data_IF_350606967495
#
_entry.id   IF_350606967495
#
_cell.length_a   1.000
_cell.length_b   1.000
_cell.length_c   1.000
_cell.angle_alpha   90.00
_cell.angle_beta   90.00
_cell.angle_gamma   90.00
#
_symmetry.space_group_name_H-M   'P 1'
#
loop_
_entity.id
_entity.type
_entity.pdbx_description
1 polymer ?
#
# COMPACT_ATOMS: atom_id res chain seq x y z
N UNK A 1 -11.21 11.43 -6.02
CA UNK A 1 -10.36 11.00 -4.86
C UNK A 1 -10.37 12.15 -3.45
N UNK A 2 -10.86 12.06 -2.97
CA UNK A 2 -10.60 12.52 -1.79
C UNK A 2 -9.96 12.00 -0.69
N UNK A 3 -9.31 12.26 0.42
CA UNK A 3 -8.17 11.81 1.79
C UNK A 3 -9.71 11.43 2.35
N UNK A 4 -10.86 12.59 2.98
CA UNK A 4 -11.81 11.84 3.31
C UNK A 4 -12.61 10.64 3.26
N UNK A 5 -13.10 10.44 1.81
CA UNK A 5 -13.40 9.54 0.87
C UNK A 5 -12.98 7.88 1.49
N UNK A 6 -11.33 8.17 1.84
CA UNK A 6 -11.11 6.84 2.20
C UNK A 6 -11.40 6.66 3.55
N UNK A 7 -11.06 7.66 4.62
CA UNK A 7 -11.08 7.46 5.99
C UNK A 7 -12.90 6.91 6.25
N UNK A 8 -13.84 7.77 5.43
CA UNK A 8 -14.87 7.38 5.75
C UNK A 8 -15.72 6.23 5.34
N UNK A 9 -14.67 5.43 4.30
CA UNK A 9 -15.01 4.08 4.07
C UNK A 9 -15.60 4.18 2.37
N UNK A 10 -15.83 5.48 2.26
CA UNK A 10 -16.70 6.31 0.62
C UNK A 10 -16.06 6.10 -0.34
N UNK A 11 -15.18 5.31 -0.43
CA UNK A 11 -14.31 5.26 -1.62
C UNK A 11 -14.51 4.89 -2.75
N UNK A 12 -14.44 5.36 -4.77
CA UNK A 12 -15.17 4.54 -5.48
C UNK A 12 -14.30 3.34 -5.41
N UNK A 13 -14.35 2.04 -5.80
CA UNK A 13 -13.97 1.13 -6.29
C UNK A 13 -13.10 1.48 -7.72
N UNK A 14 -11.52 0.89 -7.57
CA UNK A 14 -11.15 1.29 -8.39
C UNK A 14 -11.05 0.68 -10.03
N UNK A 15 -12.30 -0.14 -10.21
CA UNK A 15 -12.72 -1.15 -11.12
C UNK A 15 -14.16 0.44 -12.12
N UNK A 16 -14.84 1.58 -11.00
CA UNK A 16 -15.37 2.28 -11.38
C UNK A 16 -14.56 3.87 -11.75
N UNK A 17 -13.35 3.81 -11.13
CA UNK A 17 -12.58 4.99 -11.79
C UNK A 17 -11.64 4.59 -12.62
N UNK A 18 -11.28 3.45 -12.62
CA UNK A 18 -10.26 3.43 -13.95
C UNK A 18 -11.11 3.93 -15.38
N UNK A 19 -12.45 3.21 -15.63
CA UNK A 19 -12.62 3.93 -16.96
C UNK A 19 -12.74 5.35 -17.19
N UNK A 20 -13.52 6.13 -15.80
CA UNK A 20 -13.07 7.39 -15.70
C UNK A 20 -11.87 8.26 -16.02
N UNK A 21 -10.66 7.71 -15.62
CA UNK A 21 -9.61 8.08 -15.81
C UNK A 21 -9.21 7.90 -17.48
N UNK A 22 -9.62 6.68 -18.39
CA UNK A 22 -9.66 6.69 -19.33
C UNK A 22 -9.82 7.57 -20.19
N UNK A 23 -11.37 7.87 -20.12
CA UNK A 23 -12.16 8.71 -20.65
C UNK A 23 -11.87 9.81 -20.58
N UNK A 24 -10.97 10.64 -19.59
CA UNK A 24 -10.26 12.18 -19.21
C UNK A 24 -8.94 12.04 -20.02
N UNK A 25 -8.31 11.11 -20.31
CA UNK A 25 -7.10 10.74 -21.01
C UNK A 25 -7.30 10.82 -22.57
N UNK A 26 -8.27 10.57 -23.11
CA UNK A 26 -8.45 10.16 -24.50
C UNK A 26 -8.25 11.84 -24.96
N UNK A 27 -9.03 13.04 -24.48
CA UNK A 27 -8.24 14.07 -25.59
C UNK A 27 -7.38 14.68 -25.41
N UNK A 28 -6.24 14.32 -24.61
CA UNK A 28 -5.28 14.59 -24.11
C UNK A 28 -3.95 13.67 -25.42
N UNK A 29 -4.27 12.59 -25.01
CA UNK A 29 -3.68 11.22 -26.20
C UNK A 29 -4.28 12.07 -27.46
N UNK A 30 -5.39 12.44 -27.88
CA UNK A 30 -5.68 12.64 -29.74
C UNK A 30 -4.79 14.09 -29.71
N UNK A 31 -4.58 14.72 -28.49
CA UNK A 31 -3.97 16.49 -28.99
C UNK A 31 -2.50 16.22 -28.96
N UNK A 32 -1.60 15.12 -28.21
CA UNK A 32 -0.53 14.89 -28.13
C UNK A 32 -0.07 13.72 -29.01
N UNK A 33 -0.70 13.39 -29.79
CA UNK A 33 -0.71 12.16 -30.85
C UNK A 33 0.47 10.79 -30.08
N UNK A 34 0.24 10.57 -29.02
CA UNK A 34 0.63 8.92 -28.24
C UNK A 34 -0.51 9.10 -27.01
N UNK A 35 -0.38 7.70 -26.95
CA UNK A 35 -0.52 6.71 -25.81
C UNK A 35 -0.12 7.40 -24.32
N UNK A 36 -0.77 7.21 -23.34
CA UNK A 36 -0.61 7.51 -22.19
C UNK A 36 -1.05 6.72 -20.88
N UNK A 37 -0.14 5.72 -20.34
CA UNK A 37 -0.40 4.79 -19.70
C UNK A 37 -0.81 5.27 -18.60
N UNK A 38 -2.06 4.17 -17.82
CA UNK A 38 -2.93 4.14 -16.73
C UNK A 38 -1.94 2.82 -16.14
N UNK A 39 -1.43 3.55 -15.06
CA UNK A 39 -1.11 1.68 -14.21
C UNK A 39 -1.96 1.83 -12.85
N UNK A 40 -2.76 0.84 -12.20
CA UNK A 40 -3.84 0.88 -11.50
C UNK A 40 -2.59 0.29 -9.79
N UNK A 41 -2.76 1.18 -8.95
CA UNK A 41 -2.08 1.03 -7.95
C UNK A 41 -3.02 0.46 -6.47
N UNK A 42 -3.09 -0.60 -5.86
CA UNK A 42 -4.37 -1.71 -5.25
C UNK A 42 -4.68 -2.48 -5.66
N UNK A 43 -5.26 -3.48 -5.10
CA UNK A 43 -6.42 -3.93 -5.95
C UNK A 43 -5.50 -4.93 -6.77
N UNK A 44 -4.58 -5.00 -6.59
CA UNK A 44 -3.45 -6.11 -8.17
C UNK A 44 -2.63 -6.82 -7.99
N UNK A 45 -3.31 -7.54 -6.67
CA UNK A 45 -2.19 -8.80 -5.52
C UNK A 45 -2.30 -9.48 -6.67
N UNK A 46 -2.71 -10.29 -7.63
CA UNK A 46 -2.65 -11.51 -8.23
C UNK A 46 -2.42 -11.01 -9.79
N UNK A 47 -1.99 -12.16 -10.23
CA UNK A 47 -2.18 -12.17 -12.04
C UNK A 47 -3.37 -12.31 -12.71
N UNK A 48 -4.45 -12.39 -11.44
CA UNK A 48 -6.09 -12.63 -12.48
C UNK A 48 -6.42 -10.95 -12.16
N UNK A 49 -6.35 -10.34 -10.86
CA UNK A 49 -6.25 -8.70 -10.58
C UNK A 49 -5.51 -8.25 -12.12
N UNK A 50 -4.50 -8.48 -11.92
CA UNK A 50 -3.40 -7.84 -13.48
C UNK A 50 -4.46 -8.00 -14.60
N UNK A 51 -4.73 -9.00 -15.05
CA UNK A 51 -5.38 -9.32 -16.26
C UNK A 51 -7.23 -8.93 -16.42
N UNK A 52 -7.41 -8.51 -15.51
CA UNK A 52 -8.77 -7.96 -15.06
C UNK A 52 -8.44 -6.57 -15.74
N UNK A 53 -7.81 -5.15 -15.08
CA UNK A 53 -7.05 -4.13 -14.85
C UNK A 53 -6.73 -3.99 -16.84
N UNK A 54 -5.79 -4.96 -16.92
CA UNK A 54 -5.47 -4.60 -18.40
C UNK A 54 -6.95 -5.08 -19.13
N UNK A 55 -7.81 -6.07 -18.96
CA UNK A 55 -8.87 -6.19 -20.00
C UNK A 55 -9.57 -5.04 -20.04
N UNK A 56 -9.71 -3.93 -18.46
CA UNK A 56 -10.52 -3.05 -18.68
C UNK A 56 -9.71 -1.63 -19.17
N UNK A 57 -8.20 -1.52 -19.93
CA UNK A 57 -7.45 -0.97 -20.31
C UNK A 57 -6.34 -0.04 -19.99
N UNK A 58 -6.33 -0.48 -18.55
CA UNK A 58 -4.67 -0.29 -17.54
C UNK A 58 -3.80 -1.09 -18.45
N UNK A 59 -2.57 0.22 -18.25
CA UNK A 59 -1.24 -0.40 -18.76
C UNK A 59 -0.32 -1.86 -17.94
N UNK A 60 -0.61 -1.37 -16.90
CA UNK A 60 0.01 -2.50 -15.89
C UNK A 60 -1.05 -2.09 -14.45
N UNK A 61 -0.17 -3.12 -13.67
CA UNK A 61 -0.25 -2.89 -12.05
C UNK A 61 1.26 -2.20 -11.12
N UNK A 62 0.80 -1.76 -10.20
CA UNK A 62 1.85 -1.55 -9.20
C UNK A 62 1.60 -2.27 -8.06
N UNK A 63 2.38 -3.46 -7.59
CA UNK A 63 2.62 -4.15 -6.49
C UNK A 63 3.43 -3.49 -5.33
N UNK A 64 3.18 -4.22 -3.99
CA UNK A 64 3.87 -3.81 -3.00
C UNK A 64 4.40 -5.03 -1.89
N UNK A 65 2.53 -5.16 -1.55
CA UNK A 65 2.57 -5.86 -0.06
C UNK A 65 3.39 -7.71 -0.53
N UNK A 66 2.95 -7.74 -1.47
CA UNK A 66 3.29 -9.30 -1.90
C UNK A 66 4.33 -9.25 -2.23
N UNK A 67 5.16 -8.66 -2.74
CA UNK A 67 6.74 -8.27 -2.63
C UNK A 67 7.33 -8.19 -1.76
N UNK A 68 6.71 -8.09 -0.80
CA UNK A 68 7.66 -8.13 0.63
C UNK A 68 7.69 -9.19 1.26
N UNK A 69 6.62 -9.98 1.46
CA UNK A 69 7.02 -11.44 1.25
C UNK A 69 7.51 -12.29 0.44
N UNK A 70 8.50 -11.91 -0.12
CA UNK A 70 9.82 -12.45 -0.35
C UNK A 70 10.74 -12.98 -0.28
N UNK A 71 11.45 -13.90 -0.85
CA UNK A 71 13.18 -13.92 -0.26
C UNK A 71 14.11 -13.18 -0.36
N UNK A 72 13.37 -12.32 -1.28
CA UNK A 72 14.53 -11.26 -2.03
C UNK A 72 14.38 -9.71 -1.15
N UNK A 73 13.19 -10.21 -0.38
CA UNK A 73 13.13 -8.62 0.13
C UNK A 73 13.74 -8.80 1.34
N UNK A 74 14.64 -7.05 1.59
CA UNK A 74 15.60 -7.15 2.50
C UNK A 74 15.08 -6.70 4.19
N UNK A 75 13.71 -6.58 4.25
CA UNK A 75 13.25 -6.41 4.98
C UNK A 75 12.79 -7.96 6.23
N UNK A 76 12.83 -7.73 7.94
CA UNK A 76 13.16 -8.86 8.59
C UNK A 76 12.27 -9.48 8.72
N UNK A 77 12.60 -10.80 8.99
CA UNK A 77 11.73 -12.13 8.95
C UNK A 77 10.41 -11.71 9.75
N UNK A 78 10.40 -10.65 11.01
CA UNK A 78 9.43 -10.25 11.62
C UNK A 78 7.97 -9.21 10.84
N UNK A 79 8.81 -8.59 9.81
CA UNK A 79 8.24 -8.09 8.97
C UNK A 79 7.07 -9.03 7.96
N UNK A 80 8.00 -9.63 7.01
CA UNK A 80 7.13 -10.81 6.27
C UNK A 80 6.46 -12.00 7.42
N UNK A 81 6.43 -12.20 8.26
CA UNK A 81 5.80 -12.61 9.40
C UNK A 81 4.18 -11.57 9.87
N UNK A 82 4.72 -10.47 9.69
CA UNK A 82 3.51 -9.65 9.82
C UNK A 82 2.51 -9.29 8.84
N UNK A 83 3.00 -9.55 7.84
CA UNK A 83 2.22 -9.77 6.36
C UNK A 83 1.61 -10.91 6.41
N UNK A 84 2.41 -12.26 6.46
CA UNK A 84 1.42 -13.60 6.69
C UNK A 84 0.65 -13.88 7.17
N UNK A 85 1.27 -13.30 8.38
CA UNK A 85 -0.44 -13.62 9.63
C UNK A 85 -0.87 -12.74 9.52
N UNK A 86 -1.15 -11.09 8.91
CA UNK A 86 -2.57 -10.50 8.91
C UNK A 86 -3.87 -10.92 7.82
N UNK A 87 -4.81 -10.62 8.05
CA UNK A 87 -6.26 -10.73 7.78
C UNK A 87 -7.17 -9.55 7.52
N UNK A 88 -7.76 -9.57 6.65
CA UNK A 88 -8.78 -8.25 5.98
C UNK A 88 -8.61 -7.38 7.10
N UNK A 89 -9.68 -7.97 8.12
CA UNK A 89 -10.25 -7.69 9.10
C UNK A 89 -9.26 -6.42 10.02
N UNK A 90 -7.53 -6.89 9.97
CA UNK A 90 -6.68 -6.51 10.74
C UNK A 90 -6.33 -5.06 10.07
N UNK A 91 -6.49 -4.67 8.79
CA UNK A 91 -6.36 -3.99 7.72
C UNK A 91 -6.98 -2.46 8.64
N UNK A 92 -5.87 -1.27 8.95
CA UNK A 92 -6.71 -0.35 9.05
C UNK A 92 -6.19 0.88 8.16
N UNK A 93 -7.33 1.86 7.92
CA UNK A 93 -6.95 3.28 7.66
C UNK A 93 -6.74 3.71 8.41
N UNK A 94 -5.40 4.60 8.44
CA UNK A 94 -4.51 5.27 10.00
C UNK A 94 -4.75 6.67 9.10
N UNK A 95 -4.29 7.78 10.15
CA UNK A 95 -4.22 9.52 9.75
C UNK A 95 -2.83 9.19 9.99
N UNK A 96 -2.20 9.42 9.16
CA UNK A 96 -0.66 9.65 9.05
C UNK A 96 -0.44 11.05 9.29
N UNK A 97 1.05 11.25 10.18
CA UNK A 97 1.51 12.42 11.28
C UNK A 97 2.06 13.27 10.44
N UNK A 98 1.82 12.76 8.66
CA UNK A 98 2.40 13.55 7.70
C UNK A 98 1.43 14.12 6.67
N UNK A 99 -0.17 14.03 7.11
CA UNK A 99 -0.88 14.34 6.63
C UNK A 99 -2.08 13.50 5.24
N UNK A 100 -0.88 12.38 5.44
CA UNK A 100 -1.79 11.56 4.16
C UNK A 100 -2.36 9.96 4.56
N UNK A 101 -3.98 9.74 4.57
CA UNK A 101 -4.20 8.57 4.89
C UNK A 101 -3.58 7.12 4.75
N UNK A 102 -2.84 6.41 5.62
CA UNK A 102 -1.96 5.13 5.13
C UNK A 102 -3.19 4.48 5.60
N UNK A 103 -2.66 2.82 4.96
CA UNK A 103 -3.24 1.68 5.40
C UNK A 103 -2.21 0.43 5.83
N UNK A 104 -2.49 0.18 7.10
CA UNK A 104 -1.88 -0.40 7.79
C UNK A 104 -1.83 -1.41 8.20
N UNK A 105 -1.55 -2.65 8.94
CA UNK A 105 -1.70 -4.18 9.80
C UNK A 105 -2.12 -3.37 11.67
N UNK A 106 -3.15 -3.24 11.80
CA UNK A 106 -3.69 -2.96 13.66
C UNK A 106 -2.47 -4.03 14.15
N UNK A 107 -1.34 -2.93 14.53
CA UNK A 107 -0.47 -3.20 15.46
C UNK A 107 -0.29 -2.21 16.72
N UNK A 108 0.07 -2.55 17.69
CA UNK A 108 0.71 -2.06 19.14
C UNK A 108 0.37 -0.72 19.17
N UNK A 109 1.26 -0.02 18.11
CA UNK A 109 1.63 1.42 17.91
C UNK A 109 0.18 1.61 17.39
N UNK A 110 -0.62 1.43 16.55
CA UNK A 110 -1.96 1.84 15.88
C UNK A 110 -2.73 2.11 16.92
N UNK A 111 -3.02 0.70 17.81
CA UNK A 111 -4.03 0.96 19.24
C UNK A 111 -3.69 1.39 20.05
N UNK A 112 -2.32 2.15 20.18
CA UNK A 112 -1.83 3.59 21.60
C UNK A 112 -2.38 4.77 20.94
N UNK A 113 -2.12 4.27 19.23
CA UNK A 113 -2.79 6.22 18.55
C UNK A 113 -4.03 6.41 18.26
N UNK A 114 -5.20 5.46 18.12
CA UNK A 114 -6.20 5.56 18.69
C UNK A 114 -6.83 5.30 19.82
N UNK A 115 -6.32 5.04 20.78
CA UNK A 115 -6.83 5.56 22.84
C UNK A 115 -6.15 7.06 23.03
N UNK A 116 -5.60 7.93 21.56
CA UNK A 116 -5.08 8.83 22.44
C UNK A 116 -3.74 9.00 22.65
N UNK A 117 -2.81 7.97 22.97
CA UNK A 117 -1.63 8.21 23.67
C UNK A 117 -0.46 8.16 22.38
N UNK A 118 0.09 9.59 23.04
CA UNK A 118 1.22 10.19 22.03
C UNK A 118 2.40 9.32 22.75
N UNK A 119 3.37 8.80 21.67
CA UNK A 119 4.70 8.39 21.40
C UNK A 119 5.68 9.38 20.97
N UNK A 120 6.11 10.26 21.81
CA UNK A 120 6.81 11.59 21.10
C UNK A 120 8.29 11.19 20.95
N UNK A 121 8.87 11.71 19.72
CA UNK A 121 9.91 11.39 19.07
C UNK A 121 11.13 11.34 20.20
N UNK A 122 12.04 10.27 20.40
CA UNK A 122 12.98 10.55 21.00
C UNK A 122 14.58 11.53 20.84
N UNK A 123 14.14 11.64 19.57
CA UNK A 123 15.29 12.44 18.25
C UNK A 123 14.52 12.53 16.98
N UNK A 124 14.74 13.72 16.16
CA UNK A 124 14.25 14.14 14.82
C UNK A 124 15.36 14.33 14.26
N UNK A 125 15.50 13.69 12.63
CA UNK A 125 16.58 13.94 11.56
C UNK A 125 15.82 15.41 11.00
N UNK A 126 14.69 15.55 11.16
CA UNK A 126 14.53 16.95 10.09
C UNK A 126 13.85 16.44 8.69
N UNK A 127 13.42 15.42 8.65
CA UNK A 127 13.16 14.62 7.35
C UNK A 127 12.07 14.94 6.80
N UNK A 128 11.01 15.83 7.12
CA UNK A 128 9.77 16.69 6.93
C UNK A 128 9.30 17.88 7.09
N UNK A 129 9.94 18.69 6.20
CA UNK A 129 9.93 20.39 6.79
C UNK A 129 8.03 20.67 7.64
N UNK A 130 6.61 19.98 7.08
CA UNK A 130 5.80 20.45 7.89
C UNK A 130 5.55 19.47 9.28
N UNK A 131 6.45 18.52 9.62
CA UNK A 131 6.32 18.08 10.97
C UNK A 131 7.06 18.63 11.59
N UNK A 132 6.15 19.05 13.02
CA UNK A 132 6.17 19.54 13.97
C UNK A 132 6.62 18.36 15.36
N UNK A 133 7.85 17.93 16.01
CA UNK A 133 8.32 16.93 16.61
C UNK A 133 7.35 16.91 17.92
N UNK A 134 7.66 18.35 18.49
CA UNK A 134 6.88 18.78 19.52
C UNK A 134 5.03 18.39 19.58
N UNK A 135 4.36 18.18 18.50
CA UNK A 135 3.00 17.41 18.12
C UNK A 135 2.81 16.69 17.61
N UNK A 136 3.60 16.04 16.48
CA UNK A 136 3.29 14.74 16.05
C UNK A 136 2.84 13.71 16.76
N UNK A 137 1.78 12.85 16.44
CA UNK A 137 1.27 11.53 17.67
C UNK A 137 2.65 10.38 18.01
N UNK A 138 3.28 10.69 16.77
CA UNK A 138 4.78 9.48 16.79
C UNK A 138 5.19 9.82 15.98
N UNK A 139 6.72 9.63 15.63
CA UNK A 139 7.68 9.83 14.39
C UNK A 139 7.13 8.30 13.22
N UNK A 140 6.91 9.09 11.85
CA UNK A 140 6.65 8.39 11.14
C UNK A 140 7.73 7.42 10.67
N UNK A 141 8.81 8.08 10.53
CA UNK A 141 10.21 7.60 9.93
C UNK A 141 10.53 6.73 10.95
N UNK A 142 10.98 6.38 12.31
CA UNK A 142 11.20 6.25 13.44
C UNK A 142 10.30 4.75 13.09
N UNK A 143 8.57 5.20 13.03
CA UNK A 143 8.02 3.65 13.29
C UNK A 143 7.86 2.58 11.88
N UNK A 144 8.68 3.46 10.61
CA UNK A 144 8.68 2.84 9.45
C UNK A 144 10.69 2.18 9.51
N UNK A 145 11.37 2.43 10.16
CA UNK A 145 12.05 1.83 10.61
C UNK A 145 12.39 0.73 11.51
N UNK A 146 11.30 1.00 12.69
CA UNK A 146 11.08 -0.77 13.36
C UNK A 146 9.92 -1.25 12.49
N UNK A 147 9.50 -0.89 11.98
CA UNK A 147 8.13 -2.44 11.23
C UNK A 147 9.48 -3.40 10.51
N UNK A 148 10.22 -2.72 9.46
CA UNK A 148 11.54 -3.25 9.22
C UNK A 148 12.61 -3.91 9.56
N UNK A 149 12.83 -3.38 10.98
CA UNK A 149 13.34 -4.56 12.02
C UNK A 149 12.47 -5.20 12.49
N UNK A 150 11.49 -5.54 12.34
CA UNK A 150 10.27 -6.21 12.83
C UNK A 150 9.95 -6.11 14.34
N UNK A 151 10.16 -4.86 14.83
CA UNK A 151 9.81 -4.62 16.01
C UNK A 151 8.32 -4.24 16.01
N UNK A 152 7.30 -5.50 16.16
CA UNK A 152 5.64 -5.24 16.37
C UNK A 152 5.41 -4.25 17.20
N UNK A 153 6.11 -3.92 18.35
CA UNK A 153 5.39 -2.79 19.67
C UNK A 153 5.39 -1.16 19.01
N UNK A 154 6.29 -1.27 18.17
CA UNK A 154 6.68 0.62 17.69
C UNK A 154 6.51 0.27 16.36
N UNK A 155 6.09 -0.66 15.65
CA UNK A 155 6.66 -0.62 13.96
C UNK A 155 5.46 -0.34 13.05
N UNK A 156 5.12 0.70 12.30
CA UNK A 156 4.17 0.40 11.53
C UNK A 156 4.33 -0.03 10.10
N UNK A 157 3.07 -0.78 9.97
CA UNK A 157 3.56 -1.72 8.86
C UNK A 157 2.64 -1.83 8.11
N UNK A 158 2.90 -1.24 6.94
CA UNK A 158 1.79 -0.49 5.93
C UNK A 158 1.52 -1.96 5.15
N UNK A 159 0.83 -1.63 4.47
CA UNK A 159 0.32 -3.05 3.61
C UNK A 159 -0.90 -2.67 2.77
N UNK A 160 -1.22 -3.52 1.78
CA UNK A 160 -2.62 -3.45 0.56
C UNK A 160 -3.83 -3.41 1.45
N UNK A 161 -5.24 -3.28 0.58
CA UNK A 161 -6.23 -4.31 1.44
C UNK A 161 -6.21 -5.61 1.65
N UNK A 162 -5.63 -6.18 0.39
CA UNK A 162 -5.92 -7.77 -0.02
C UNK A 162 -4.63 -8.45 0.88
N UNK A 163 -4.09 -7.92 1.73
CA UNK A 163 -2.76 -8.44 2.35
C UNK A 163 -3.06 -10.20 3.14
N UNK A 164 -4.50 -10.37 3.30
CA UNK A 164 -4.78 -11.22 3.96
C UNK A 164 -4.76 -12.58 2.75
N UNK A 165 -4.89 -12.31 1.32
CA UNK A 165 -4.38 -13.10 0.61
C UNK A 165 -2.93 -13.53 -0.02
N UNK A 166 -1.95 -13.20 1.10
CA UNK A 166 -0.62 -12.98 1.22
C UNK A 166 -0.24 -14.43 2.10
N UNK A 167 -0.59 -15.60 2.12
CA UNK A 167 -0.50 -16.94 2.78
C UNK A 167 0.70 -17.57 3.34
N UNK A 168 2.10 -16.82 1.75
CA UNK A 168 2.92 -17.59 2.13
C UNK A 168 4.37 -17.14 1.30
N UNK A 169 5.42 -17.90 1.70
CA UNK A 169 6.42 -16.79 1.45
C UNK A 169 6.55 -17.16 -0.18
N UNK A 170 7.28 -16.56 -1.11
CA UNK A 170 7.79 -16.92 -2.53
C UNK A 170 9.22 -16.22 -3.26
N UNK A 171 9.30 -16.21 -3.93
CA UNK A 171 10.35 -15.80 -4.72
C UNK A 171 9.71 -14.58 -5.76
N UNK A 172 10.51 -13.21 -5.56
CA UNK A 172 10.47 -12.50 -6.83
C UNK A 172 10.11 -13.18 -8.19
N UNK A 173 10.73 -14.37 -8.64
CA UNK A 173 10.51 -15.13 -9.68
C UNK A 173 9.16 -15.63 -9.73
N UNK A 174 8.79 -16.24 -8.95
CA UNK A 174 7.50 -16.84 -9.02
C UNK A 174 6.23 -15.73 -8.99
N UNK A 175 6.20 -14.45 -8.16
CA UNK A 175 5.68 -13.44 -8.55
C UNK A 175 5.29 -13.02 -9.90
N UNK A 176 6.49 -12.69 -10.30
CA UNK A 176 6.57 -12.29 -11.74
C UNK A 176 6.19 -12.86 -13.08
N UNK A 177 6.21 -14.49 -12.62
CA UNK A 177 5.76 -15.76 -13.41
C UNK A 177 4.44 -16.34 -13.13
N UNK A 178 3.69 -15.69 -12.25
CA UNK A 178 2.14 -15.83 -12.03
C UNK A 178 1.53 -14.27 -13.08
N UNK A 179 2.26 -13.70 -12.94
CA UNK A 179 1.71 -12.21 -14.32
C UNK A 179 1.69 -12.46 -15.22
N UNK A 180 3.24 -12.98 -15.74
CA UNK A 180 3.24 -13.52 -17.04
C UNK A 180 2.32 -14.22 -17.23
N UNK A 181 2.32 -15.74 -16.82
CA UNK A 181 1.48 -16.67 -17.13
C UNK A 181 -0.07 -15.71 -17.21
N UNK A 182 -1.03 -15.02 -16.07
CA UNK A 182 -2.48 -14.55 -16.87
C UNK A 182 -2.04 -13.31 -17.79
N UNK A 183 -1.15 -12.75 -18.51
CA UNK A 183 -1.04 -12.19 -19.23
C UNK A 183 -1.35 -13.53 -20.89
N UNK A 184 -0.33 -14.35 -20.67
CA UNK A 184 -0.36 -15.21 -21.85
C UNK A 184 -1.18 -15.99 -22.36
N UNK A 185 -2.39 -16.03 -21.08
CA UNK A 185 -4.05 -16.47 -21.20
C UNK A 185 -4.85 -15.72 -22.40
N UNK A 186 -4.15 -14.79 -23.00
CA UNK A 186 -5.69 -14.01 -23.83
C UNK A 186 -5.52 -13.73 -25.38
#
# INVERSE_FOLDING_TARGET
FKEDDLLEGTAQPLEDILPQVLAELAPYQEKYGRDIPVFVAGGGLTGEDMARFRGMGAAGVQIATRLIATEECDASQGYKDAILRARGEDVRIIHSPVGMPGRAIYSPLIARMEAGQRQAPQWCAGCIKTCDPAQTPYCITHALIRAVEGDWEEGLFFCGAEVGQVNEMSTVAQVLAEYQAALAQR
#
